data_IF_934813432723
#
_entry.id   IF_934813432723
#
_cell.length_a   1.000
_cell.length_b   1.000
_cell.length_c   1.000
_cell.angle_alpha   90.00
_cell.angle_beta   90.00
_cell.angle_gamma   90.00
#
_symmetry.space_group_name_H-M   'P 1'
#
loop_
_entity.id
_entity.type
_entity.pdbx_description
1 polymer ?
#
# COMPACT_ATOMS: atom_id res chain seq x y z
N UNK A 1 -0.69 -21.71 -11.52
CA UNK A 1 -0.85 -20.38 -11.18
C UNK A 1 0.07 -19.08 -11.81
N UNK A 2 -0.53 -18.51 -12.65
CA UNK A 2 -0.22 -17.69 -13.60
C UNK A 2 -0.21 -16.32 -12.42
N UNK A 3 1.43 -16.17 -11.88
CA UNK A 3 1.60 -14.64 -11.58
C UNK A 3 1.77 -13.56 -11.96
N UNK A 4 0.12 -12.73 -11.40
CA UNK A 4 0.47 -11.72 -12.53
C UNK A 4 1.44 -10.57 -12.05
N UNK A 5 1.50 -10.09 -13.45
CA UNK A 5 2.66 -9.57 -13.65
C UNK A 5 2.60 -8.10 -12.90
N UNK A 6 3.88 -8.14 -12.05
CA UNK A 6 4.30 -7.09 -10.93
C UNK A 6 5.10 -6.23 -11.76
N UNK A 7 5.35 -4.47 -12.02
CA UNK A 7 5.70 -3.67 -12.36
C UNK A 7 6.11 -2.66 -11.24
N UNK A 8 7.74 -2.74 -11.45
CA UNK A 8 7.99 -1.66 -9.86
C UNK A 8 8.32 -0.36 -10.28
N UNK A 9 8.41 0.73 -9.86
CA UNK A 9 9.13 1.90 -10.20
C UNK A 9 9.04 2.92 -8.73
N UNK A 10 9.46 4.24 -9.19
CA UNK A 10 9.47 5.08 -7.91
C UNK A 10 9.09 6.53 -8.26
N UNK A 11 8.23 7.33 -7.36
CA UNK A 11 7.38 8.36 -7.89
C UNK A 11 8.27 9.59 -6.85
N UNK A 12 8.97 10.28 -7.17
CA UNK A 12 9.82 11.52 -6.57
C UNK A 12 8.56 12.40 -5.67
N UNK A 13 7.78 12.87 -6.50
CA UNK A 13 6.49 13.29 -5.87
C UNK A 13 5.75 12.98 -4.41
N UNK A 14 6.20 11.66 -4.06
CA UNK A 14 5.75 11.48 -3.48
C UNK A 14 6.82 10.84 -2.26
N UNK A 15 7.84 10.77 -2.38
CA UNK A 15 8.91 10.57 -1.76
C UNK A 15 9.03 11.37 -0.15
N UNK A 16 9.17 10.87 1.10
CA UNK A 16 9.28 11.86 1.87
C UNK A 16 7.88 12.38 2.65
N UNK A 17 6.89 12.75 1.59
CA UNK A 17 5.45 12.54 1.98
C UNK A 17 4.55 12.35 3.23
N UNK A 18 4.36 12.89 3.78
CA UNK A 18 3.25 12.12 4.88
C UNK A 18 1.66 11.88 4.73
N UNK A 19 0.85 10.34 4.32
CA UNK A 19 -0.10 10.05 4.23
C UNK A 19 -0.93 9.31 5.05
N UNK A 20 -1.98 9.09 5.20
CA UNK A 20 -2.58 8.15 5.61
C UNK A 20 -3.28 7.20 4.40
N UNK A 21 -3.48 5.87 4.78
CA UNK A 21 -4.35 4.86 3.67
C UNK A 21 -4.95 3.73 4.53
N UNK A 22 -6.12 3.54 3.90
CA UNK A 22 -6.33 1.96 4.08
C UNK A 22 -5.58 0.85 3.32
N UNK A 23 -4.77 0.53 4.26
CA UNK A 23 -4.42 -1.15 3.94
C UNK A 23 -5.20 -1.92 4.13
N UNK A 24 -4.86 -3.09 3.65
CA UNK A 24 -4.91 -4.61 3.59
C UNK A 24 -4.42 -5.14 4.32
N UNK A 25 -4.57 -5.58 5.52
CA UNK A 25 -3.69 -6.33 6.71
C UNK A 25 -4.93 -7.64 7.35
N UNK A 26 -3.70 -8.68 7.90
CA UNK A 26 -4.55 -9.76 8.28
C UNK A 26 -5.21 -9.04 9.67
N UNK A 27 -6.70 -9.74 9.81
CA UNK A 27 -7.61 -9.88 11.30
C UNK A 27 -6.71 -10.60 12.06
N UNK A 28 -6.33 -10.44 13.05
CA UNK A 28 -6.09 -11.48 14.08
C UNK A 28 -7.08 -12.20 14.52
N UNK A 29 -6.87 -13.38 14.26
CA UNK A 29 -7.67 -14.58 14.97
C UNK A 29 -8.93 -15.25 13.47
N UNK A 30 -8.18 -13.99 12.65
CA UNK A 30 -9.51 -14.58 11.41
C UNK A 30 -8.31 -15.59 10.09
N UNK A 31 -9.13 -16.03 8.91
CA UNK A 31 -8.30 -15.74 8.05
C UNK A 31 -8.62 -14.13 6.97
N UNK A 32 -9.16 -13.23 7.79
CA UNK A 32 -9.30 -12.30 6.65
C UNK A 32 -9.28 -11.47 6.67
N UNK A 33 -8.45 -10.40 5.49
CA UNK A 33 -7.86 -9.13 5.49
C UNK A 33 -8.77 -8.44 5.46
N UNK A 34 -8.51 -7.41 6.58
CA UNK A 34 -10.06 -6.16 6.80
C UNK A 34 -9.08 -5.28 6.55
N UNK A 35 -9.91 -4.37 5.98
CA UNK A 35 -9.29 -2.50 5.78
C UNK A 35 -8.71 -1.93 7.36
N UNK A 36 -8.00 -1.13 7.36
CA UNK A 36 -7.09 -1.25 8.45
C UNK A 36 -6.38 0.62 8.16
N UNK A 37 -6.42 1.17 9.33
CA UNK A 37 -6.08 2.55 8.86
C UNK A 37 -4.60 2.30 9.09
N UNK A 38 -3.95 3.35 8.41
CA UNK A 38 -2.26 3.16 8.66
C UNK A 38 -1.72 4.70 8.15
N UNK A 39 -0.87 5.23 8.92
CA UNK A 39 -0.45 6.85 8.72
C UNK A 39 1.24 6.83 8.80
N UNK A 40 1.63 7.58 8.05
CA UNK A 40 3.58 7.04 7.92
C UNK A 40 4.29 8.26 6.92
N UNK A 41 5.17 7.65 6.36
CA UNK A 41 6.12 8.41 5.49
C UNK A 41 6.13 7.46 4.25
N UNK A 42 5.65 8.30 3.32
CA UNK A 42 6.16 7.25 1.92
C UNK A 42 7.39 7.33 0.98
N UNK A 43 7.90 6.37 0.97
CA UNK A 43 9.30 6.05 0.02
C UNK A 43 9.35 6.42 -1.19
N UNK A 44 8.12 6.34 -1.80
CA UNK A 44 8.10 6.87 -3.35
C UNK A 44 8.32 5.53 -4.10
N UNK A 45 8.83 4.53 -3.32
CA UNK A 45 8.63 3.02 -3.95
C UNK A 45 6.93 3.12 -4.19
N UNK A 46 6.79 2.39 -5.94
CA UNK A 46 5.55 1.82 -5.66
C UNK A 46 5.65 0.15 -6.76
N UNK A 47 4.40 -0.50 -6.45
CA UNK A 47 4.45 -1.56 -7.03
C UNK A 47 2.99 -1.57 -8.26
N UNK A 48 2.97 -2.08 -9.58
CA UNK A 48 1.53 -1.75 -10.18
C UNK A 48 1.31 -3.55 -10.33
N UNK A 49 0.50 -4.15 -9.97
CA UNK A 49 -0.57 -5.24 -9.94
C UNK A 49 -1.24 -4.88 -10.76
N UNK A 50 -1.19 -5.95 -12.24
CA UNK A 50 -2.19 -6.31 -13.11
C UNK A 50 -2.61 -7.28 -12.74
N UNK A 51 -4.24 -7.06 -12.86
CA UNK A 51 -5.10 -8.65 -11.86
C UNK A 51 -5.23 -9.45 -13.09
N UNK A 52 -4.79 -9.70 -14.47
CA UNK A 52 -4.59 -10.69 -15.03
C UNK A 52 -3.77 -10.78 -16.38
N UNK A 53 -3.26 -11.63 -16.79
CA UNK A 53 -2.60 -12.32 -17.52
C UNK A 53 -2.72 -11.87 -19.11
N UNK A 54 -3.55 -10.72 -19.40
CA UNK A 54 -3.97 -10.20 -20.96
C UNK A 54 -3.40 -8.56 -19.88
N UNK A 55 -3.43 -8.44 -19.56
CA UNK A 55 -3.11 -6.71 -19.10
C UNK A 55 -4.26 -6.08 -19.06
N UNK A 56 -5.30 -6.32 -18.79
CA UNK A 56 -6.55 -5.62 -19.46
C UNK A 56 -7.33 -4.93 -18.37
N UNK A 57 -7.13 -5.49 -17.13
CA UNK A 57 -7.05 -4.40 -15.86
C UNK A 57 -6.70 -3.54 -15.66
N UNK A 58 -6.86 -2.09 -15.64
CA UNK A 58 -5.87 -0.76 -15.20
C UNK A 58 -4.75 -1.47 -13.79
N UNK A 59 -3.39 -0.95 -13.91
CA UNK A 59 -2.45 -1.56 -12.67
C UNK A 59 -3.32 -1.15 -11.70
N UNK A 60 -3.54 -1.87 -10.25
CA UNK A 60 -3.89 -0.95 -9.23
C UNK A 60 -2.32 -0.94 -8.47
N UNK A 61 -2.08 0.43 -8.50
CA UNK A 61 -0.34 1.10 -7.87
C UNK A 61 -0.52 1.07 -6.19
N UNK A 62 0.48 0.17 -5.52
CA UNK A 62 0.56 0.65 -4.84
C UNK A 62 1.62 1.23 -4.30
N UNK A 63 1.61 2.19 -2.85
CA UNK A 63 2.76 3.07 -2.59
C UNK A 63 3.19 2.44 -1.01
N UNK A 64 4.98 2.34 -1.29
CA UNK A 64 5.44 2.10 0.15
C UNK A 64 5.07 3.10 1.34
N UNK A 65 4.57 2.34 2.64
CA UNK A 65 4.81 3.92 3.51
C UNK A 65 5.47 3.07 4.57
N UNK A 66 6.23 3.75 5.47
CA UNK A 66 7.22 3.27 6.45
C UNK A 66 7.09 4.51 7.28
N UNK A 67 8.16 4.30 8.40
CA UNK A 67 8.10 5.11 9.57
C UNK A 67 6.43 5.17 10.28
N UNK A 68 5.70 4.08 10.47
CA UNK A 68 4.00 4.47 10.79
C UNK A 68 4.24 4.71 11.48
N UNK A 69 3.22 6.02 12.46
CA UNK A 69 2.83 6.50 13.26
C UNK A 69 1.48 6.22 13.71
N UNK A 70 0.57 5.35 12.66
CA UNK A 70 -0.31 4.76 13.16
C UNK A 70 -0.18 3.65 12.12
N UNK A 71 -0.30 2.00 13.10
CA UNK A 71 -1.12 0.99 12.55
C UNK A 71 -1.68 0.31 13.94
N UNK A 72 -2.35 -0.91 13.38
CA UNK A 72 -3.20 -1.98 14.18
C UNK A 72 -2.14 -2.06 14.79
N UNK A 73 -2.75 -2.41 16.65
CA UNK A 73 -1.99 -3.01 17.80
C UNK A 73 -0.93 -4.61 17.49
N UNK A 74 -1.61 -5.32 16.82
CA UNK A 74 -1.47 -6.66 15.74
C UNK A 74 0.13 -6.61 14.54
N UNK A 75 -0.25 -5.24 14.25
CA UNK A 75 1.05 -5.10 13.00
C UNK A 75 2.37 -4.93 13.48
N UNK A 76 2.61 -6.08 13.24
CA UNK A 76 4.27 -6.31 13.33
C UNK A 76 5.23 -5.68 12.37
N UNK A 77 4.56 -5.19 11.26
CA UNK A 77 5.40 -4.88 10.44
C UNK A 77 5.95 -3.36 10.54
N UNK A 78 7.07 -3.26 9.91
CA UNK A 78 7.79 -1.83 9.55
C UNK A 78 7.44 -1.02 8.18
N UNK A 79 6.84 -1.54 6.99
CA UNK A 79 6.38 -1.00 5.91
C UNK A 79 5.08 -1.24 5.82
N UNK A 80 3.80 -0.76 4.58
CA UNK A 80 3.06 -1.68 4.71
C UNK A 80 2.58 -0.45 2.87
N UNK A 81 2.03 -1.70 2.12
CA UNK A 81 1.38 -1.25 0.96
C UNK A 81 0.27 -0.42 0.93
N UNK A 82 0.17 0.78 0.46
CA UNK A 82 -1.12 1.25 0.61
C UNK A 82 -1.74 1.71 -1.34
N UNK A 83 -2.83 1.44 -1.36
CA UNK A 83 -3.23 1.24 -2.80
C UNK A 83 -3.34 2.92 -3.01
N UNK A 84 -2.74 3.39 -3.99
CA UNK A 84 -3.07 4.56 -4.35
C UNK A 84 -4.64 5.22 -4.05
N UNK A 85 -5.74 4.69 -4.77
CA UNK A 85 -6.93 5.37 -4.64
C UNK A 85 -7.43 5.50 -3.35
N UNK A 86 -6.93 5.12 -2.15
CA UNK A 86 -6.85 5.35 -0.92
C UNK A 86 -5.91 5.58 -0.37
N UNK A 87 -5.35 6.37 -0.56
CA UNK A 87 -3.99 7.47 0.09
C UNK A 87 -4.27 8.64 -0.19
N UNK A 88 -4.14 9.54 1.67
CA UNK A 88 -4.53 11.04 1.76
C UNK A 88 -3.34 11.28 1.78
N UNK A 89 -2.83 12.59 1.49
CA UNK A 89 -1.66 13.22 2.21
C UNK A 89 -2.26 13.85 3.54
N UNK A 90 -1.43 14.14 4.78
CA UNK A 90 -1.85 14.73 5.98
C UNK A 90 -1.58 16.43 5.75
N UNK A 91 -0.33 16.62 5.01
CA UNK A 91 -0.03 18.10 5.13
C UNK A 91 -0.81 18.84 3.92
N UNK A 92 -1.89 18.61 3.25
CA UNK A 92 -2.55 18.96 2.21
C UNK A 92 -3.15 20.49 2.80
#
# INVERSE_FOLDING_TARGET
>A
MTTGKEVRGFNPDYAGRRAECDGGGPIEGTRLAGRQDYAGTLTGDYIDHCSNEHGNAPPWRWYLMKELTLKPQNCSDEAIWCLEGNLYFVDQ
#
